data_IF_105365432928
#
_entry.id   IF_105365432928
#
_cell.length_a   1.000
_cell.length_b   1.000
_cell.length_c   1.000
_cell.angle_alpha   90.00
_cell.angle_beta   90.00
_cell.angle_gamma   90.00
#
_symmetry.space_group_name_H-M   'P 1'
#
loop_
_entity.id
_entity.type
_entity.pdbx_description
1 polymer ?
#
# COMPACT_ATOMS: atom_id res chain seq x y z
N UNK A 1 -6.88 -8.93 -7.84
CA UNK A 1 -7.29 -7.81 -8.37
C UNK A 1 -7.29 -7.66 -9.97
N UNK A 2 -6.16 -8.14 -10.97
CA UNK A 2 -5.79 -8.37 -11.96
C UNK A 2 -5.89 -9.74 -12.33
N UNK A 3 -6.04 -10.92 -11.58
CA UNK A 3 -6.41 -12.46 -11.90
C UNK A 3 -7.64 -12.50 -11.92
N UNK A 4 -8.60 -11.51 -11.83
CA UNK A 4 -10.12 -11.35 -11.70
C UNK A 4 -10.92 -10.72 -12.83
N UNK A 5 -9.82 -10.16 -13.96
CA UNK A 5 -10.38 -9.40 -14.88
C UNK A 5 -10.26 -10.33 -15.89
N UNK A 6 -11.13 -10.43 -16.83
CA UNK A 6 -11.46 -10.83 -18.13
C UNK A 6 -9.83 -10.56 -18.99
N UNK A 7 -9.43 -11.45 -19.19
CA UNK A 7 -8.28 -11.53 -19.70
C UNK A 7 -6.86 -11.22 -19.18
N UNK A 8 -7.25 -11.26 -17.34
CA UNK A 8 -5.71 -11.09 -17.08
C UNK A 8 -4.77 -10.28 -17.00
N UNK A 9 -3.65 -10.01 -17.24
CA UNK A 9 -2.68 -9.47 -17.52
C UNK A 9 -2.77 -8.32 -18.96
N UNK A 10 -3.55 -8.84 -19.80
CA UNK A 10 -4.10 -8.92 -20.84
C UNK A 10 -5.30 -7.98 -21.45
N UNK A 11 -6.08 -7.59 -20.14
CA UNK A 11 -7.16 -6.94 -19.76
C UNK A 11 -7.18 -5.70 -20.29
N UNK A 12 -8.12 -5.07 -21.43
CA UNK A 12 -7.79 -3.79 -21.93
C UNK A 12 -8.55 -2.73 -20.60
N UNK A 13 -7.16 -1.81 -20.79
CA UNK A 13 -7.31 -0.68 -20.03
C UNK A 13 -7.98 0.68 -20.91
N UNK A 14 -9.51 1.07 -20.59
CA UNK A 14 -9.17 2.21 -21.35
C UNK A 14 -8.96 3.42 -21.23
N UNK A 15 -9.20 4.62 -22.04
CA UNK A 15 -8.12 5.84 -21.77
C UNK A 15 -7.88 6.67 -20.52
N UNK A 16 -6.57 6.75 -19.85
CA UNK A 16 -6.64 7.11 -18.68
C UNK A 16 -6.70 6.23 -17.26
N UNK A 17 -7.32 4.64 -18.05
CA UNK A 17 -7.76 3.53 -17.14
C UNK A 17 -9.06 3.64 -16.49
N UNK A 18 -10.16 4.80 -16.93
CA UNK A 18 -11.37 4.94 -16.30
C UNK A 18 -12.49 3.67 -16.18
N UNK A 19 -11.78 2.65 -16.41
CA UNK A 19 -12.79 1.55 -16.13
C UNK A 19 -11.69 0.36 -14.75
N UNK A 20 -10.74 1.13 -13.93
CA UNK A 20 -10.45 1.47 -12.66
C UNK A 20 -10.77 2.39 -11.18
N UNK A 21 -11.14 1.89 -10.49
CA UNK A 21 -11.70 2.91 -9.53
C UNK A 21 -9.96 3.60 -8.96
N UNK A 22 -10.41 4.61 -8.38
CA UNK A 22 -9.47 5.72 -8.29
C UNK A 22 -7.94 4.86 -7.28
N UNK A 23 -8.54 4.24 -6.29
CA UNK A 23 -7.71 3.37 -5.14
C UNK A 23 -6.63 2.38 -5.89
N UNK A 24 -7.58 1.63 -7.09
CA UNK A 24 -6.95 0.68 -7.99
C UNK A 24 -5.79 1.26 -9.11
N UNK A 25 -6.36 2.31 -9.59
CA UNK A 25 -5.24 3.07 -10.04
C UNK A 25 -3.81 3.76 -9.58
N UNK A 26 -4.24 3.69 -7.93
CA UNK A 26 -3.16 3.98 -7.05
C UNK A 26 -2.10 2.83 -7.09
N UNK A 27 -2.93 1.62 -6.68
CA UNK A 27 -2.07 0.69 -6.79
C UNK A 27 -1.37 0.13 -7.91
N UNK A 28 -1.63 0.69 -9.63
CA UNK A 28 -0.87 0.50 -10.21
C UNK A 28 0.14 1.30 -10.26
N UNK A 29 -0.43 2.67 -9.58
CA UNK A 29 1.49 3.84 -9.31
C UNK A 29 1.78 3.21 -8.66
N UNK A 30 1.88 2.69 -7.65
CA UNK A 30 2.69 2.21 -6.36
C UNK A 30 3.67 0.92 -7.45
N UNK A 31 2.83 0.31 -8.08
CA UNK A 31 3.27 -0.86 -8.83
C UNK A 31 4.83 -0.51 -9.43
N UNK A 32 4.21 0.52 -10.30
CA UNK A 32 5.09 1.30 -11.01
C UNK A 32 5.87 1.74 -10.41
N UNK A 33 6.27 2.46 -9.45
CA UNK A 33 7.08 3.26 -8.34
C UNK A 33 8.09 1.79 -7.86
N UNK A 34 7.50 0.84 -7.38
CA UNK A 34 8.15 -0.68 -7.05
C UNK A 34 8.89 -1.07 -7.68
N UNK A 35 8.69 -1.22 -9.18
CA UNK A 35 9.78 -1.96 -10.25
C UNK A 35 11.05 -0.51 -10.58
N UNK A 36 10.39 0.41 -10.40
CA UNK A 36 11.58 1.50 -10.91
C UNK A 36 12.68 1.59 -9.71
N UNK A 37 12.71 1.15 -8.42
CA UNK A 37 13.21 1.00 -7.64
C UNK A 37 13.63 2.59 -7.35
N UNK A 38 12.43 3.52 -6.82
CA UNK A 38 13.01 4.81 -6.67
C UNK A 38 13.39 4.37 -5.05
N UNK A 39 14.38 5.45 -4.81
CA UNK A 39 14.94 5.62 -3.08
C UNK A 39 14.09 6.46 -2.31
N UNK A 40 12.96 7.24 -3.18
CA UNK A 40 12.29 8.35 -2.26
C UNK A 40 10.62 8.11 -3.28
N UNK A 41 9.87 7.87 -2.30
CA UNK A 41 8.66 7.65 -2.63
C UNK A 41 7.33 8.90 -2.13
N UNK A 42 7.29 9.85 -2.88
CA UNK A 42 5.83 10.92 -2.60
C UNK A 42 4.66 10.39 -3.39
N UNK A 43 3.83 10.59 -2.04
CA UNK A 43 2.14 10.26 -1.59
C UNK A 43 1.66 11.56 -1.96
N UNK A 44 0.52 11.87 -2.27
CA UNK A 44 -0.37 12.84 -1.80
C UNK A 44 -1.66 12.05 -1.85
N UNK A 45 -2.50 12.91 -0.87
CA UNK A 45 -3.52 12.10 -0.15
C UNK A 45 -3.97 12.99 -0.02
N UNK A 46 -4.97 13.26 -1.34
CA UNK A 46 -5.86 14.24 -1.12
C UNK A 46 -7.57 13.19 -0.92
N UNK A 47 -7.53 13.09 0.44
CA UNK A 47 -8.53 12.08 1.23
C UNK A 47 -10.02 12.50 0.63
N UNK A 48 -10.76 12.49 -0.02
CA UNK A 48 -12.16 13.08 -0.25
C UNK A 48 -12.82 11.68 -0.97
N UNK A 49 -12.14 10.86 -1.63
CA UNK A 49 -13.30 9.71 -2.65
C UNK A 49 -12.56 8.33 -2.24
N UNK A 50 -11.42 7.77 -1.69
CA UNK A 50 -11.67 6.15 -1.27
C UNK A 50 -11.84 5.63 -0.06
N UNK A 51 -12.44 4.32 -0.36
CA UNK A 51 -12.97 3.50 0.40
C UNK A 51 -11.82 3.20 1.83
N UNK A 52 -12.68 3.18 2.90
CA UNK A 52 -11.21 2.49 3.99
C UNK A 52 -10.94 1.32 4.25
N UNK A 53 -11.68 0.63 2.98
CA UNK A 53 -10.62 -0.93 3.02
C UNK A 53 -9.75 -0.86 1.94
N UNK A 54 -9.54 -0.12 0.91
CA UNK A 54 -8.80 0.26 0.06
C UNK A 54 -7.40 1.32 0.71
N UNK A 55 -8.14 1.74 1.55
CA UNK A 55 -6.69 2.64 2.16
C UNK A 55 -5.83 1.74 3.03
N UNK A 56 -6.43 1.11 3.88
CA UNK A 56 -5.80 -0.20 4.85
C UNK A 56 -4.75 -1.19 3.57
N UNK A 57 -4.95 -1.75 2.71
CA UNK A 57 -4.23 -2.15 1.99
C UNK A 57 -3.17 -1.88 1.47
N UNK A 58 -3.44 -0.22 0.67
CA UNK A 58 -2.49 0.71 0.25
C UNK A 58 -1.05 0.65 1.37
N UNK A 59 -1.51 1.25 2.37
CA UNK A 59 -1.13 1.40 3.15
C UNK A 59 0.22 0.20 3.96
N UNK A 60 -0.44 -1.43 4.07
CA UNK A 60 0.20 -2.40 4.33
C UNK A 60 1.13 -2.74 2.77
N UNK A 61 1.03 -2.25 1.87
CA UNK A 61 1.98 -2.39 0.62
C UNK A 61 3.15 -1.69 0.41
N UNK A 62 2.19 -0.34 1.10
CA UNK A 62 3.50 0.83 0.96
C UNK A 62 4.91 0.45 2.17
N UNK A 63 4.06 -0.28 3.59
CA UNK A 63 5.32 -0.44 4.57
C UNK A 63 5.72 -1.55 4.46
N UNK A 64 5.47 -2.55 3.40
CA UNK A 64 5.77 -3.85 2.84
C UNK A 64 6.94 -3.61 1.65
N UNK A 65 6.72 -3.02 0.74
CA UNK A 65 7.03 -3.12 0.07
C UNK A 65 8.13 -1.80 -0.28
N UNK A 66 7.98 -0.48 0.75
CA UNK A 66 9.18 0.54 0.93
C UNK A 66 9.94 0.71 2.25
N UNK A 67 9.50 -0.68 2.57
CA UNK A 67 10.24 -0.24 4.25
C UNK A 67 12.12 0.14 4.53
N UNK A 68 13.13 -0.44 3.46
CA UNK A 68 13.71 0.06 2.76
C UNK A 68 14.07 1.56 2.43
N UNK A 69 13.29 2.46 2.11
CA UNK A 69 13.07 3.33 1.42
C UNK A 69 12.48 4.66 2.21
N UNK A 70 12.43 5.84 1.53
CA UNK A 70 11.99 7.01 2.46
C UNK A 70 10.38 7.66 1.81
N UNK A 71 9.52 7.28 2.36
CA UNK A 71 8.58 7.28 2.13
C UNK A 71 8.06 8.79 2.76
N UNK A 72 7.18 9.84 1.73
CA UNK A 72 6.93 11.10 2.43
C UNK A 72 5.06 11.07 1.64
N UNK A 73 4.57 10.97 2.89
CA UNK A 73 2.85 11.19 2.49
C UNK A 73 2.57 12.36 3.26
N UNK A 74 1.43 12.91 2.03
CA UNK A 74 0.67 14.15 2.65
C UNK A 74 -0.54 13.70 2.11
N UNK A 75 -1.40 14.21 3.50
CA UNK A 75 -2.63 13.31 4.23
C UNK A 75 -3.44 14.93 4.79
N UNK A 76 -4.50 14.78 4.34
CA UNK A 76 -5.62 15.27 5.02
C UNK A 76 -6.23 14.87 5.74
N UNK A 77 -5.26 14.88 7.12
CA UNK A 77 -5.78 14.20 8.72
C UNK A 77 -7.61 13.48 8.61
N UNK A 78 -7.12 12.09 8.13
CA UNK A 78 -7.92 11.06 8.33
C UNK A 78 -7.12 9.95 9.05
N UNK A 79 -7.01 9.81 10.61
CA UNK A 79 -6.10 8.61 11.71
C UNK A 79 -5.35 7.86 10.61
N UNK A 80 -3.86 8.56 10.61
CA UNK A 80 -2.67 8.05 9.82
C UNK A 80 -2.23 6.72 10.91
N UNK A 81 -2.70 5.50 10.46
CA UNK A 81 -1.66 4.61 11.86
C UNK A 81 -0.84 4.99 12.36
N UNK A 82 -0.19 4.62 13.37
CA UNK A 82 1.34 4.96 13.58
C UNK A 82 2.35 3.66 12.42
N UNK A 83 3.37 3.81 12.19
CA UNK A 83 4.40 3.51 11.42
C UNK A 83 4.75 2.64 12.12
N UNK A 84 5.02 0.95 12.19
CA UNK A 84 5.50 0.32 13.01
C UNK A 84 6.91 0.50 13.08
N UNK A 85 7.51 0.61 14.11
CA UNK A 85 9.06 1.19 14.27
C UNK A 85 9.78 -0.15 13.97
N UNK A 86 10.94 -0.30 14.30
CA UNK A 86 11.69 -1.52 13.79
C UNK A 86 11.33 -2.09 15.13
N UNK A 87 11.31 -1.40 16.47
CA UNK A 87 11.29 -2.01 17.91
C UNK A 87 9.90 -2.95 17.79
N UNK A 88 9.05 -3.34 16.87
CA UNK A 88 7.77 -3.89 16.71
C UNK A 88 7.69 -5.45 16.60
N UNK A 89 8.89 -5.86 15.70
CA UNK A 89 9.69 -6.98 15.13
C UNK A 89 10.66 -7.69 16.09
N UNK A 90 11.02 -7.00 17.31
CA UNK A 90 11.37 -8.04 18.49
C UNK A 90 10.42 -8.72 18.84
N UNK A 91 11.01 -10.51 18.55
CA UNK A 91 9.86 -10.95 19.09
C UNK A 91 9.67 -11.32 20.49
N UNK A 92 8.63 -10.64 21.48
CA UNK A 92 8.44 -11.12 22.66
C UNK A 92 8.97 -12.54 22.93
N UNK A 93 10.10 -12.78 23.34
CA UNK A 93 10.84 -13.78 23.96
C UNK A 93 9.91 -13.78 25.53
N UNK A 94 8.75 -14.89 25.61
CA UNK A 94 8.36 -14.76 26.92
C UNK A 94 6.68 -15.59 26.26
N UNK A 95 6.94 -16.02 25.20
CA UNK A 95 5.37 -17.01 25.14
C UNK A 95 5.45 -18.39 24.98
N UNK A 96 6.87 -19.12 24.86
CA UNK A 96 6.68 -20.30 24.69
C UNK A 96 7.31 -21.29 26.23
N UNK A 97 6.92 -20.72 27.10
CA UNK A 97 7.09 -21.83 28.50
C UNK A 97 5.30 -21.25 29.18
N UNK A 98 4.69 -22.71 28.18
CA UNK A 98 3.43 -22.66 28.78
C UNK A 98 2.71 -23.79 28.62
N UNK A 99 3.89 -24.79 28.16
CA UNK A 99 3.61 -26.19 28.06
C UNK A 99 4.21 -26.60 29.25
N UNK A 100 3.76 -26.74 30.82
CA UNK A 100 4.40 -27.59 31.86
C UNK A 100 2.64 -28.49 32.49
#
# INVERSE_FOLDING_TARGET
MVKVLPGGLDAVVTEGGENFSVGQRQLFCLARAFVRKSSILIMDEATASIDMATENILQKVVMTAFADRTVVTIAVSRHFPSFPTPSDDEPSSLEEIKDI
#
